data_IF_819309378039
#
_entry.id   IF_819309378039
#
_cell.length_a   1.000
_cell.length_b   1.000
_cell.length_c   1.000
_cell.angle_alpha   90.00
_cell.angle_beta   90.00
_cell.angle_gamma   90.00
#
_symmetry.space_group_name_H-M   'P 1'
#
loop_
_entity.id
_entity.type
_entity.pdbx_description
1 polymer ?
#
# COMPACT_ATOMS: atom_id res chain seq x y z
N UNK A 1 1.44 7.26 -1.00
CA UNK A 1 3.41 6.86 -1.00
C UNK A 1 4.25 8.02 -0.54
N UNK A 2 5.90 7.35 -0.19
CA UNK A 2 6.21 8.38 0.40
C UNK A 2 7.85 8.08 -0.90
N UNK A 3 9.05 9.10 -0.02
CA UNK A 3 9.68 9.32 -0.63
C UNK A 3 10.98 9.45 0.28
N UNK A 4 12.02 9.00 0.12
CA UNK A 4 12.73 8.70 1.02
C UNK A 4 13.68 9.97 1.28
N UNK A 5 14.43 10.36 2.15
CA UNK A 5 15.39 11.70 2.17
C UNK A 5 16.35 11.26 1.12
N UNK A 6 17.02 12.49 0.72
CA UNK A 6 18.87 12.38 0.24
C UNK A 6 19.48 10.90 1.26
N UNK A 7 19.89 10.02 0.46
CA UNK A 7 20.77 8.91 0.93
C UNK A 7 22.03 9.35 0.31
N UNK A 8 22.94 9.62 1.33
CA UNK A 8 24.17 8.99 1.12
C UNK A 8 24.45 7.15 0.33
N UNK A 9 25.59 7.13 -0.40
CA UNK A 9 25.84 6.01 -0.66
C UNK A 9 25.99 5.05 0.44
N UNK A 10 24.85 3.17 0.56
CA UNK A 10 25.31 2.75 1.16
C UNK A 10 23.97 3.19 2.74
N UNK A 11 23.52 4.47 2.88
CA UNK A 11 22.41 4.80 3.58
C UNK A 11 21.39 3.82 3.50
N UNK A 12 20.32 3.35 4.40
CA UNK A 12 18.87 3.15 4.39
C UNK A 12 17.95 3.62 4.86
N UNK A 13 17.06 4.30 4.62
CA UNK A 13 15.47 4.31 5.72
C UNK A 13 14.49 3.83 5.91
N UNK A 14 14.38 3.17 6.92
CA UNK A 14 12.93 2.77 7.19
C UNK A 14 12.07 3.52 7.60
N UNK A 15 10.66 3.22 6.12
CA UNK A 15 9.64 3.72 5.83
C UNK A 15 8.27 3.42 6.85
N UNK A 16 7.43 3.90 6.88
CA UNK A 16 5.92 3.72 7.75
C UNK A 16 5.09 4.33 6.85
N UNK A 17 4.32 3.84 6.13
CA UNK A 17 2.96 4.16 5.70
C UNK A 17 1.55 3.36 5.99
N UNK A 18 0.76 4.37 6.63
CA UNK A 18 -0.27 4.34 6.82
C UNK A 18 -1.45 4.60 5.81
N UNK A 19 -2.22 3.77 5.66
CA UNK A 19 -3.54 3.54 4.81
C UNK A 19 -5.19 3.54 6.00
N UNK A 20 -5.76 4.61 5.22
CA UNK A 20 -6.92 4.73 6.50
C UNK A 20 -7.67 3.08 5.31
N UNK A 21 -8.45 2.60 6.22
CA UNK A 21 -9.53 0.88 6.04
C UNK A 21 -10.27 1.91 4.69
N UNK A 22 -10.63 3.03 5.14
CA UNK A 22 -11.67 3.35 4.00
C UNK A 22 -11.18 4.12 2.67
N UNK A 23 -9.79 3.90 2.45
CA UNK A 23 -9.81 4.23 1.16
C UNK A 23 -8.89 2.64 0.54
N UNK A 24 -9.59 1.67 1.08
CA UNK A 24 -9.70 0.37 0.18
C UNK A 24 -10.85 0.12 -0.31
N UNK A 25 -12.04 1.06 -0.14
CA UNK A 25 -13.23 0.94 -0.50
C UNK A 25 -13.45 1.01 -2.25
N UNK A 26 -14.39 0.09 -3.03
CA UNK A 26 -15.18 0.46 -4.09
C UNK A 26 -16.45 1.30 -3.71
N UNK A 27 -16.48 2.02 -4.83
CA UNK A 27 -18.11 2.96 -4.79
C UNK A 27 -19.28 1.93 -6.00
N UNK A 28 -19.90 0.83 -5.53
CA UNK A 28 -21.26 0.15 -5.78
C UNK A 28 -22.24 1.05 -6.96
N UNK A 29 -22.18 2.74 -6.88
CA UNK A 29 -22.82 3.41 -7.42
C UNK A 29 -23.80 4.09 -6.28
N UNK A 30 -23.82 3.76 -5.03
CA UNK A 30 -24.37 4.20 -3.71
C UNK A 30 -23.61 4.61 -2.82
N UNK A 31 -22.81 3.74 -2.10
CA UNK A 31 -22.21 3.25 -1.29
C UNK A 31 -20.58 3.35 -1.43
N UNK A 32 -19.97 3.55 -0.50
CA UNK A 32 -18.21 2.96 -0.60
C UNK A 32 -18.05 1.60 0.30
N UNK A 33 -18.29 0.70 -0.40
CA UNK A 33 -17.83 -0.55 0.38
C UNK A 33 -16.51 -0.86 0.87
N UNK A 34 -15.94 -1.57 1.62
CA UNK A 34 -14.80 -2.22 2.13
C UNK A 34 -14.98 -3.75 2.30
N UNK A 35 -14.78 -4.63 1.20
CA UNK A 35 -14.96 -5.91 1.29
C UNK A 35 -14.60 -6.79 2.05
N UNK A 36 -15.16 -7.62 2.60
CA UNK A 36 -14.02 -8.72 3.47
C UNK A 36 -13.34 -9.45 2.41
N UNK A 37 -11.96 -10.07 2.88
CA UNK A 37 -11.31 -10.95 1.89
C UNK A 37 -9.93 -10.70 2.15
N UNK A 38 -9.42 -11.41 1.03
CA UNK A 38 -7.93 -11.28 1.23
C UNK A 38 -7.33 -9.93 0.43
N UNK A 39 -6.38 -9.05 0.90
CA UNK A 39 -5.95 -8.21 0.27
C UNK A 39 -4.36 -8.37 -0.13
N UNK A 40 -3.84 -8.14 -1.46
CA UNK A 40 -2.34 -8.36 -1.57
C UNK A 40 -1.88 -6.54 -1.45
N UNK A 41 -0.67 -5.94 -0.93
CA UNK A 41 -0.02 -5.29 -0.34
C UNK A 41 1.20 -5.05 -1.55
N UNK A 42 1.11 -4.50 -2.51
CA UNK A 42 2.37 -4.19 -3.46
C UNK A 42 3.01 -3.30 -3.70
N UNK A 43 4.58 -3.22 -2.89
CA UNK A 43 5.01 -1.94 -2.85
C UNK A 43 5.95 -2.14 -3.85
N UNK A 44 6.45 -1.46 -4.86
CA UNK A 44 7.05 -0.92 -5.86
C UNK A 44 7.97 0.55 -6.43
N UNK A 45 9.01 0.28 -7.10
CA UNK A 45 9.54 1.58 -7.58
C UNK A 45 8.65 2.06 -8.44
N UNK A 46 7.83 1.58 -9.60
CA UNK A 46 7.12 2.14 -10.38
C UNK A 46 5.77 0.93 -10.21
N UNK A 47 4.33 1.24 -10.76
CA UNK A 47 3.24 0.33 -11.11
C UNK A 47 3.79 -0.94 -11.51
N UNK A 48 4.45 -1.29 -12.28
CA UNK A 48 4.90 -2.37 -12.78
C UNK A 48 6.28 -2.98 -11.95
N UNK A 49 7.08 -2.31 -11.38
CA UNK A 49 8.25 -2.77 -11.09
C UNK A 49 7.88 -3.16 -9.32
N UNK A 50 7.43 -3.97 -8.93
CA UNK A 50 7.22 -4.66 -7.67
C UNK A 50 8.13 -5.09 -7.15
N UNK A 51 8.73 -4.67 -5.98
CA UNK A 51 9.54 -5.63 -5.07
C UNK A 51 9.52 -6.08 -3.84
N UNK A 52 8.59 -5.77 -2.97
CA UNK A 52 7.56 -6.20 -2.22
C UNK A 52 6.49 -6.76 -2.17
N UNK A 53 5.96 -7.83 -1.79
CA UNK A 53 4.72 -8.48 -1.97
C UNK A 53 4.26 -8.88 -0.41
N UNK A 54 3.16 -8.57 0.31
CA UNK A 54 2.74 -9.19 1.24
C UNK A 54 0.72 -8.92 1.22
N UNK A 55 0.15 -10.17 2.47
CA UNK A 55 -1.07 -9.95 2.24
C UNK A 55 -1.86 -10.06 3.56
N UNK A 56 -2.91 -9.71 3.29
CA UNK A 56 -3.81 -9.53 4.85
C UNK A 56 -4.99 -9.95 4.35
N UNK A 57 -5.64 -10.14 5.47
CA UNK A 57 -6.91 -10.58 5.12
C UNK A 57 -7.69 -9.43 6.45
N UNK A 58 -8.51 -9.05 5.96
CA UNK A 58 -9.76 -8.18 6.08
C UNK A 58 -11.13 -9.43 6.45
N UNK A 59 -11.60 -9.20 7.95
CA UNK A 59 -12.26 -10.12 8.60
C UNK A 59 -13.52 -9.58 8.88
#
# INVERSE_FOLDING_TARGET
FEKTKLLEPGETQKMEIRIPVSSLASFNGNYWIVEKGEYEIRVGASSRDIRLIGKYVLD
#
